data_IF_331673644559
#
_entry.id   IF_331673644559
#
_cell.length_a   1.000
_cell.length_b   1.000
_cell.length_c   1.000
_cell.angle_alpha   90.00
_cell.angle_beta   90.00
_cell.angle_gamma   90.00
#
_symmetry.space_group_name_H-M   'P 1'
#
loop_
_entity.id
_entity.type
_entity.pdbx_description
1 polymer ?
#
# COMPACT_ATOMS: atom_id res chain seq x y z
N UNK A 1 -10.96 -1.04 -13.90
CA UNK A 1 -10.02 -0.57 -15.02
C UNK A 1 -9.79 0.57 -14.09
N UNK A 2 -10.79 1.46 -14.15
CA UNK A 2 -11.24 2.92 -13.11
C UNK A 2 -10.86 2.89 -11.56
N UNK A 3 -11.00 2.10 -10.98
CA UNK A 3 -10.41 1.95 -9.73
C UNK A 3 -8.78 1.90 -9.61
N UNK A 4 -8.40 1.19 -10.39
CA UNK A 4 -7.00 0.90 -10.44
C UNK A 4 -6.05 2.22 -10.75
N UNK A 5 -6.75 2.86 -11.84
CA UNK A 5 -6.15 3.95 -12.07
C UNK A 5 -5.98 5.37 -11.27
N UNK A 6 -7.38 5.57 -10.30
CA UNK A 6 -7.53 6.11 -9.19
C UNK A 6 -6.40 6.02 -8.12
N UNK A 7 -6.53 4.95 -7.59
CA UNK A 7 -5.48 4.25 -6.54
C UNK A 7 -3.89 4.02 -6.77
N UNK A 8 -3.51 3.97 -8.37
CA UNK A 8 -2.08 4.26 -8.33
C UNK A 8 -1.61 5.36 -8.92
N UNK A 9 -2.88 6.71 -8.68
CA UNK A 9 -2.26 8.04 -9.38
C UNK A 9 -2.50 8.21 -10.70
N UNK A 10 -2.72 7.35 -11.28
CA UNK A 10 -2.43 7.75 -13.08
C UNK A 10 -3.85 8.95 -13.13
N UNK A 11 -5.10 8.76 -12.45
CA UNK A 11 -5.80 9.64 -12.57
C UNK A 11 -5.81 11.20 -12.16
N UNK A 12 -4.54 10.91 -11.57
CA UNK A 12 -4.07 12.24 -10.30
C UNK A 12 -2.64 12.86 -10.79
N UNK A 13 -2.30 13.12 -12.30
CA UNK A 13 -1.19 13.81 -13.13
C UNK A 13 -0.55 14.94 -12.24
N UNK A 14 -1.47 15.83 -11.45
CA UNK A 14 -0.95 17.13 -10.59
C UNK A 14 0.04 16.70 -9.54
N UNK A 15 -0.38 15.51 -9.10
CA UNK A 15 0.47 14.84 -7.79
C UNK A 15 1.93 14.59 -7.83
N UNK A 16 2.50 14.30 -8.85
CA UNK A 16 3.81 13.40 -9.24
C UNK A 16 3.40 12.29 -9.14
N UNK A 17 2.28 11.38 -8.79
CA UNK A 17 2.04 10.38 -9.02
C UNK A 17 1.22 9.26 -9.50
N UNK A 18 1.33 8.26 -10.11
CA UNK A 18 1.41 6.88 -11.18
C UNK A 18 2.10 7.08 -12.52
N UNK A 19 3.10 7.24 -12.29
CA UNK A 19 4.24 7.05 -12.74
C UNK A 19 4.45 5.20 -13.02
N UNK A 20 4.29 4.69 -14.06
CA UNK A 20 4.17 3.21 -14.37
C UNK A 20 5.91 2.98 -14.04
N UNK A 21 6.03 1.83 -13.62
CA UNK A 21 7.50 1.10 -13.49
C UNK A 21 7.98 1.16 -14.86
N UNK A 22 9.55 2.00 -14.61
CA UNK A 22 9.92 2.33 -15.83
C UNK A 22 11.77 2.46 -15.10
N UNK A 23 12.45 2.17 -15.98
CA UNK A 23 14.06 2.06 -16.05
C UNK A 23 14.35 3.75 -16.11
N UNK A 24 15.52 4.35 -14.92
CA UNK A 24 15.22 5.70 -14.22
C UNK A 24 14.02 6.29 -14.22
N UNK A 25 12.88 5.48 -13.47
CA UNK A 25 11.85 6.11 -13.15
C UNK A 25 12.10 6.25 -11.64
N UNK A 26 11.00 6.65 -10.94
CA UNK A 26 11.27 6.77 -9.22
C UNK A 26 10.51 5.01 -8.53
N UNK A 27 11.21 4.73 -7.69
CA UNK A 27 11.35 3.87 -7.47
C UNK A 27 9.70 3.28 -5.65
N UNK A 28 9.17 3.51 -6.65
CA UNK A 28 7.72 3.83 -5.49
C UNK A 28 6.75 2.15 -6.63
N UNK A 29 6.99 1.41 -5.69
CA UNK A 29 6.35 -0.04 -5.77
C UNK A 29 6.33 -0.69 -4.22
N UNK A 30 5.33 -1.82 -4.62
CA UNK A 30 4.41 -2.69 -3.94
C UNK A 30 4.87 -3.83 -4.19
N UNK A 31 5.42 -4.71 -2.98
CA UNK A 31 5.80 -6.00 -3.36
C UNK A 31 4.23 -6.80 -2.35
N UNK A 32 3.71 -7.46 -3.18
CA UNK A 32 2.57 -8.59 -2.21
C UNK A 32 3.05 -9.74 -2.14
N UNK A 33 2.32 -10.65 -1.23
CA UNK A 33 2.75 -11.55 -0.59
C UNK A 33 1.35 -12.61 -1.39
N UNK A 34 2.20 -13.31 -2.38
CA UNK A 34 1.66 -14.28 -3.69
C UNK A 34 0.78 -15.44 -3.23
N UNK A 35 0.89 -15.80 -1.74
CA UNK A 35 0.50 -17.11 -0.96
C UNK A 35 -0.84 -16.46 -0.45
N UNK A 36 -1.29 -15.61 -0.19
CA UNK A 36 -2.66 -15.03 -0.23
C UNK A 36 -3.90 -15.75 -1.06
N UNK A 37 -5.12 -16.34 -0.83
CA UNK A 37 -5.90 -16.97 -1.60
C UNK A 37 -6.65 -16.15 -2.69
N UNK A 38 -7.12 -14.73 -2.13
CA UNK A 38 -7.31 -13.14 -2.67
C UNK A 38 -6.53 -13.37 -4.02
N UNK A 39 -4.90 -13.60 -3.87
CA UNK A 39 -4.75 -13.34 -5.07
C UNK A 39 -3.81 -14.22 -6.16
N UNK A 40 -4.33 -15.41 -5.74
CA UNK A 40 -4.04 -16.92 -5.81
C UNK A 40 -5.10 -17.35 -7.22
N UNK A 41 -6.32 -16.69 -7.31
CA UNK A 41 -7.41 -17.08 -7.73
C UNK A 41 -7.70 -16.15 -9.07
N UNK A 42 -8.00 -16.61 -10.21
CA UNK A 42 -8.75 -15.46 -11.48
C UNK A 42 -7.75 -14.82 -11.52
N UNK A 43 -7.73 -13.30 -12.13
CA UNK A 43 -7.27 -12.19 -13.04
C UNK A 43 -6.02 -11.20 -11.65
N UNK A 44 -5.22 -10.78 -11.50
CA UNK A 44 -4.31 -10.46 -10.81
C UNK A 44 -5.05 -8.79 -10.19
N UNK A 45 -5.56 -8.11 -11.30
CA UNK A 45 -6.09 -6.61 -11.23
C UNK A 45 -7.35 -7.18 -10.85
N UNK A 46 -8.55 -7.86 -10.92
CA UNK A 46 -9.71 -8.42 -10.36
C UNK A 46 -9.36 -8.72 -8.78
N UNK A 47 -8.51 -9.34 -8.20
CA UNK A 47 -8.36 -9.76 -7.22
C UNK A 47 -7.88 -8.49 -6.49
N UNK A 48 -6.75 -7.47 -7.08
CA UNK A 48 -6.29 -6.39 -6.02
C UNK A 48 -7.62 -5.30 -5.51
N UNK A 49 -8.65 -5.83 -6.62
CA UNK A 49 -9.72 -4.57 -6.94
C UNK A 49 -11.11 -4.91 -6.03
N UNK A 50 -11.28 -6.09 -5.81
CA UNK A 50 -12.57 -6.85 -5.16
C UNK A 50 -12.17 -7.93 -4.10
N UNK A 51 -11.25 -8.43 -3.96
CA UNK A 51 -10.62 -9.73 -3.25
C UNK A 51 -10.22 -9.34 -2.39
N UNK A 52 -9.01 -8.58 -2.13
CA UNK A 52 -7.88 -8.43 -1.40
C UNK A 52 -8.17 -7.34 -0.41
N UNK A 53 -7.23 -7.19 1.08
CA UNK A 53 -7.58 -6.25 1.60
C UNK A 53 -6.16 -5.39 1.72
N UNK A 54 -5.57 -4.71 2.00
CA UNK A 54 -4.82 -4.14 2.63
C UNK A 54 -3.57 -4.77 3.13
N UNK A 55 -3.60 -5.78 3.94
CA UNK A 55 -3.18 -6.61 4.73
C UNK A 55 -1.89 -7.89 3.53
N UNK A 56 -2.09 -8.07 2.11
CA UNK A 56 -1.85 -8.72 0.98
C UNK A 56 -0.58 -7.83 0.69
N UNK A 57 -0.08 -6.78 0.87
CA UNK A 57 0.98 -5.99 0.67
C UNK A 57 1.87 -6.42 2.04
N UNK A 58 3.41 -7.10 1.16
CA UNK A 58 4.52 -7.90 2.23
C UNK A 58 5.66 -6.35 2.39
N UNK A 59 5.84 -5.60 1.09
CA UNK A 59 6.79 -4.52 1.16
C UNK A 59 6.57 -3.53 0.38
N UNK A 60 6.53 -2.03 0.94
CA UNK A 60 6.39 -0.58 0.55
C UNK A 60 7.62 0.01 0.41
N UNK A 61 7.91 0.24 -0.82
CA UNK A 61 9.05 0.78 -1.46
C UNK A 61 8.77 1.95 -1.78
N UNK A 62 9.04 3.49 -1.06
CA UNK A 62 8.64 4.85 -1.65
C UNK A 62 10.36 5.26 -1.99
N UNK A 63 10.45 5.98 -3.15
CA UNK A 63 12.26 6.99 -3.49
C UNK A 63 13.26 5.89 -3.52
N UNK A 64 12.81 4.55 -3.43
CA UNK A 64 14.09 3.67 -3.36
C UNK A 64 14.09 3.29 -1.70
N UNK A 65 13.15 3.71 -0.93
CA UNK A 65 13.27 3.46 0.82
C UNK A 65 12.10 2.32 1.12
N UNK A 66 13.09 1.62 1.91
CA UNK A 66 11.98 0.47 2.37
C UNK A 66 11.05 0.47 3.43
N UNK A 67 9.90 1.04 3.59
CA UNK A 67 8.73 2.24 4.20
C UNK A 67 8.36 0.76 5.44
N UNK A 68 8.19 -0.10 4.97
CA UNK A 68 7.41 -1.26 5.13
C UNK A 68 8.00 -2.69 4.88
N UNK A 69 8.25 -3.97 5.67
CA UNK A 69 8.99 -5.20 5.28
C UNK A 69 7.71 -6.31 6.17
N UNK A 70 8.13 -7.37 5.49
CA UNK A 70 7.33 -8.44 5.66
C UNK A 70 5.77 -8.21 6.82
N UNK A 71 5.39 -7.28 6.26
CA UNK A 71 4.35 -6.72 6.84
C UNK A 71 3.90 -5.71 7.82
N UNK A 72 5.53 -5.57 8.27
CA UNK A 72 5.93 -4.70 9.36
C UNK A 72 6.24 -3.59 9.06
N UNK A 73 5.33 -2.14 9.93
CA UNK A 73 6.05 -0.94 9.83
C UNK A 73 7.10 -0.52 10.88
N UNK A 74 8.10 0.17 10.43
CA UNK A 74 8.75 0.43 11.80
C UNK A 74 8.07 1.31 13.24
N UNK A 75 7.93 1.06 14.65
CA UNK A 75 7.68 1.95 15.07
C UNK A 75 6.34 1.71 15.48
N UNK A 76 5.57 0.76 14.72
CA UNK A 76 3.90 1.23 14.46
C UNK A 76 3.22 1.01 15.73
N UNK A 77 3.91 0.18 16.69
CA UNK A 77 3.63 -0.27 18.19
C UNK A 77 3.21 1.26 19.16
N UNK A 78 4.50 1.98 19.07
CA UNK A 78 4.90 3.51 19.36
C UNK A 78 3.79 4.16 18.85
N UNK A 79 3.35 4.09 17.24
CA UNK A 79 2.17 5.29 16.96
C UNK A 79 0.87 4.72 17.17
N UNK A 80 0.91 3.58 17.53
CA UNK A 80 -0.50 2.86 17.96
C UNK A 80 -0.87 3.21 19.25
N UNK A 81 0.16 3.33 19.79
CA UNK A 81 -0.02 3.62 21.69
C UNK A 81 -0.37 5.09 22.07
N UNK A 82 0.67 5.97 21.03
CA UNK A 82 0.27 7.46 21.16
C UNK A 82 -0.90 7.62 20.68
N UNK A 83 -1.33 7.15 19.54
CA UNK A 83 -2.83 7.52 19.11
C UNK A 83 -3.71 7.16 19.87
N UNK A 84 -3.84 5.92 20.38
CA UNK A 84 -4.90 5.39 21.84
C UNK A 84 -4.30 6.74 22.76
N UNK A 85 -3.69 6.80 23.09
CA UNK A 85 -3.18 7.99 24.43
C UNK A 85 -3.86 9.44 23.91
N UNK A 86 -4.05 9.94 22.81
CA UNK A 86 -4.73 11.13 22.49
C UNK A 86 -6.09 10.47 22.28
N UNK A 87 -6.59 9.63 21.27
CA UNK A 87 -7.71 9.78 21.58
C UNK A 87 -8.82 9.47 22.77
N UNK A 88 -8.41 8.95 23.47
CA UNK A 88 -8.83 9.20 25.18
C UNK A 88 -8.73 10.24 25.94
N UNK A 89 -7.88 11.49 25.47
CA UNK A 89 -7.72 12.73 25.91
C UNK A 89 -8.94 13.66 25.46
N UNK A 90 -9.36 13.18 24.05
CA UNK A 90 -10.65 13.60 23.15
C UNK A 90 -11.71 12.97 23.66
N UNK A 91 -11.72 11.54 24.71
CA UNK A 91 -13.12 11.48 25.00
C UNK A 91 -13.20 10.12 24.00
N UNK A 92 -12.82 9.67 23.19
CA UNK A 92 -12.99 8.19 22.38
C UNK A 92 -12.38 7.11 23.17
#
# INVERSE_FOLDING_TARGET
AEAWAIATGASAPLLGAGEPLRVGGAADFLLLAPDTPELGIGELLAGLVYAASGSVVDTTVVAGRVLMRDGEVPEMAEIVARAAERARRLGL
#
